data_IF_704832149812
#
_entry.id   IF_704832149812
#
_cell.length_a   1.000
_cell.length_b   1.000
_cell.length_c   1.000
_cell.angle_alpha   90.00
_cell.angle_beta   90.00
_cell.angle_gamma   90.00
#
_symmetry.space_group_name_H-M   'P 1'
#
loop_
_entity.id
_entity.type
_entity.pdbx_description
1 polymer ?
#
# COMPACT_ATOMS: atom_id res chain seq x y z
N UNK A 1 -29.83 -43.92 33.83
CA UNK A 1 -28.29 -44.36 33.20
C UNK A 1 -28.96 -44.91 31.53
N UNK A 2 -28.93 -44.46 30.94
CA UNK A 2 -29.37 -44.57 29.46
C UNK A 2 -27.53 -43.87 28.44
N UNK A 3 -27.78 -45.30 27.57
CA UNK A 3 -26.28 -45.22 27.17
C UNK A 3 -26.13 -44.32 25.88
N UNK A 4 -24.42 -43.87 25.36
CA UNK A 4 -24.27 -43.45 24.48
C UNK A 4 -23.72 -44.32 23.24
N UNK A 5 -24.57 -44.10 22.14
CA UNK A 5 -24.07 -44.57 21.20
C UNK A 5 -22.63 -43.94 20.56
N UNK A 6 -21.62 -45.25 20.22
CA UNK A 6 -20.10 -44.54 19.20
C UNK A 6 -20.18 -43.77 18.60
N UNK A 7 -19.15 -43.27 18.42
CA UNK A 7 -18.32 -42.65 17.31
C UNK A 7 -17.81 -43.62 16.48
N UNK A 8 -17.65 -43.53 15.29
CA UNK A 8 -16.91 -44.41 13.99
C UNK A 8 -17.97 -44.91 12.98
N UNK A 9 -19.13 -44.01 12.33
CA UNK A 9 -19.18 -44.33 11.18
C UNK A 9 -19.26 -43.46 10.23
N UNK A 10 -19.15 -43.58 8.76
CA UNK A 10 -19.12 -42.20 7.84
C UNK A 10 -18.24 -40.81 7.93
N UNK A 11 -16.97 -41.00 7.39
CA UNK A 11 -16.35 -40.50 6.73
C UNK A 11 -16.71 -40.19 5.24
N UNK A 12 -17.51 -38.67 5.18
CA UNK A 12 -17.66 -38.16 4.19
C UNK A 12 -17.27 -36.92 4.34
N UNK A 13 -16.55 -36.50 3.60
CA UNK A 13 -15.95 -35.05 3.23
C UNK A 13 -16.95 -34.47 2.28
N UNK A 14 -17.86 -33.82 1.82
CA UNK A 14 -17.60 -33.29 0.81
C UNK A 14 -17.28 -31.87 0.84
N UNK A 15 -16.57 -31.67 -0.07
CA UNK A 15 -16.18 -29.84 -0.65
C UNK A 15 -16.87 -28.64 -0.42
N UNK A 16 -15.95 -27.81 -0.63
CA UNK A 16 -16.22 -26.67 -0.70
C UNK A 16 -17.49 -25.99 0.08
N UNK A 17 -17.96 -25.11 0.89
CA UNK A 17 -18.04 -23.90 1.48
C UNK A 17 -17.32 -22.89 1.66
N UNK A 18 -16.76 -22.16 0.75
CA UNK A 18 -16.24 -21.24 1.33
C UNK A 18 -17.76 -19.73 1.87
N UNK A 19 -17.34 -20.25 3.22
CA UNK A 19 -18.09 -19.60 4.13
C UNK A 19 -17.46 -17.90 3.85
N UNK A 20 -17.74 -17.09 3.05
CA UNK A 20 -17.61 -15.74 2.76
C UNK A 20 -18.16 -14.92 3.61
N UNK A 21 -17.77 -14.88 4.67
CA UNK A 21 -18.14 -13.86 5.97
C UNK A 21 -17.22 -12.60 5.03
N UNK A 22 -18.01 -11.91 3.89
CA UNK A 22 -17.67 -11.16 3.89
C UNK A 22 -18.19 -9.71 4.72
N UNK A 23 -17.61 -9.64 6.28
CA UNK A 23 -18.11 -8.73 6.97
C UNK A 23 -18.03 -7.32 6.01
N UNK A 24 -19.49 -7.42 5.26
CA UNK A 24 -19.38 -5.71 4.82
C UNK A 24 -19.72 -4.61 6.28
N UNK A 25 -18.80 -4.77 6.48
CA UNK A 25 -18.34 -3.11 7.32
C UNK A 25 -19.30 -1.87 6.66
N UNK A 26 -20.47 -1.96 6.86
CA UNK A 26 -21.10 -0.77 6.98
C UNK A 26 -20.32 0.15 6.78
N UNK A 27 -19.75 1.24 5.78
CA UNK A 27 -18.78 2.07 5.63
C UNK A 27 -19.96 3.36 5.68
N UNK A 28 -20.86 3.40 6.39
CA UNK A 28 -21.88 4.32 7.12
C UNK A 28 -21.11 5.59 8.11
N UNK A 29 -19.82 5.47 7.35
CA UNK A 29 -19.41 6.59 8.06
C UNK A 29 -19.55 7.75 7.07
N UNK A 30 -20.09 8.40 6.69
CA UNK A 30 -20.97 9.63 6.24
C UNK A 30 -19.50 10.08 5.41
N UNK A 31 -19.67 10.51 3.82
CA UNK A 31 -19.06 11.19 3.41
C UNK A 31 -18.29 12.66 3.29
N UNK A 32 -18.96 12.77 5.08
CA UNK A 32 -18.38 14.00 5.00
C UNK A 32 -16.75 14.51 4.70
N UNK A 33 -16.26 15.34 3.53
CA UNK A 33 -14.61 15.33 3.71
C UNK A 33 -14.23 15.66 5.11
N UNK A 34 -12.97 15.21 4.99
CA UNK A 34 -12.31 16.19 6.55
C UNK A 34 -12.17 17.65 6.45
N UNK A 35 -12.84 18.67 5.50
CA UNK A 35 -13.15 19.87 6.05
C UNK A 35 -14.55 20.44 6.27
N UNK A 36 -15.54 19.33 6.01
CA UNK A 36 -16.98 19.78 6.44
C UNK A 36 -16.91 18.97 8.24
N UNK A 37 -16.04 17.92 8.60
CA UNK A 37 -16.34 17.58 10.22
C UNK A 37 -15.11 18.55 10.75
N UNK A 38 -14.60 19.02 9.78
CA UNK A 38 -13.61 19.85 11.08
C UNK A 38 -14.59 21.40 11.29
N UNK A 39 -15.16 22.23 9.91
CA UNK A 39 -15.89 23.40 9.94
C UNK A 39 -16.90 22.86 11.15
N UNK A 40 -17.77 22.03 11.24
CA UNK A 40 -18.66 21.29 11.83
C UNK A 40 -18.31 21.50 13.93
N UNK A 41 -17.18 20.98 13.72
CA UNK A 41 -16.55 20.95 15.18
C UNK A 41 -16.08 22.15 15.95
N UNK A 42 -15.40 22.94 15.01
CA UNK A 42 -15.29 24.40 15.20
C UNK A 42 -16.29 25.39 15.24
N UNK A 43 -17.00 25.66 14.42
CA UNK A 43 -18.31 26.31 14.73
C UNK A 43 -19.06 25.84 15.95
N UNK A 44 -19.21 24.59 16.29
CA UNK A 44 -19.53 23.78 17.85
C UNK A 44 -18.85 24.85 19.08
N UNK A 45 -17.65 24.65 18.87
CA UNK A 45 -16.40 25.12 19.56
C UNK A 45 -16.51 26.70 19.76
N UNK A 46 -16.44 27.34 18.67
CA UNK A 46 -16.62 28.73 18.72
C UNK A 46 -18.32 29.19 19.21
N UNK A 47 -19.37 28.22 19.44
CA UNK A 47 -20.68 28.86 19.56
C UNK A 47 -20.67 28.79 21.26
N UNK A 48 -19.65 27.35 21.96
CA UNK A 48 -19.67 27.04 23.13
C UNK A 48 -18.90 28.37 23.71
N UNK A 49 -17.63 28.72 23.23
CA UNK A 49 -17.31 30.24 23.86
C UNK A 49 -17.22 31.36 24.13
N UNK A 50 -18.35 31.61 22.50
CA UNK A 50 -19.80 32.21 22.88
C UNK A 50 -20.06 32.40 23.82
N UNK A 51 -21.00 31.31 23.99
CA UNK A 51 -22.09 31.46 24.99
C UNK A 51 -21.35 31.71 26.25
N UNK A 52 -20.40 30.95 26.51
CA UNK A 52 -19.58 31.32 28.01
C UNK A 52 -19.59 33.22 28.06
N UNK A 53 -19.07 33.32 27.03
CA UNK A 53 -19.19 35.07 27.19
C UNK A 53 -20.77 35.50 27.45
N UNK A 54 -20.90 35.16 27.01
CA UNK A 54 -22.76 35.73 27.61
C UNK A 54 -22.60 35.27 28.95
N UNK A 55 -22.62 34.12 29.70
CA UNK A 55 -22.64 33.62 31.24
C UNK A 55 -21.64 34.87 32.06
N UNK A 56 -21.20 35.68 31.11
CA UNK A 56 -20.31 36.86 32.34
C UNK A 56 -21.55 37.48 32.49
N UNK A 57 -22.00 38.27 32.01
CA UNK A 57 -23.07 38.94 32.23
C UNK A 57 -24.29 39.17 33.59
N UNK A 58 -24.60 37.55 32.84
CA UNK A 58 -25.39 36.82 34.28
C UNK A 58 -25.15 36.60 35.50
N UNK A 59 -23.21 36.04 35.67
CA UNK A 59 -22.76 35.89 37.18
C UNK A 59 -22.69 37.17 37.37
N UNK A 60 -21.99 38.32 36.59
CA UNK A 60 -21.99 39.71 37.10
C UNK A 60 -23.23 40.16 37.49
N UNK A 61 -24.21 40.57 37.28
CA UNK A 61 -25.47 40.30 38.23
C UNK A 61 -25.99 39.79 38.85
N UNK A 62 -25.45 38.19 39.30
CA UNK A 62 -26.06 37.60 40.22
C UNK A 62 -25.50 37.89 41.47
N UNK A 63 -24.19 38.13 41.24
CA UNK A 63 -23.38 38.26 42.22
C UNK A 63 -23.49 39.68 43.37
N UNK A 64 -24.10 41.30 42.08
CA UNK A 64 -24.17 41.86 42.45
C UNK A 64 -25.32 42.03 43.02
N UNK A 65 -26.25 41.55 43.21
CA UNK A 65 -27.95 41.50 43.44
C UNK A 65 -27.56 40.74 44.96
N UNK A 66 -26.65 40.27 45.03
CA UNK A 66 -26.39 39.53 46.56
C UNK A 66 -26.29 40.78 47.82
N UNK A 67 -25.14 41.57 47.08
CA UNK A 67 -24.96 42.73 48.00
C UNK A 67 -25.58 44.34 47.76
N UNK A 68 -26.07 44.14 46.63
CA UNK A 68 -27.25 45.64 45.98
C UNK A 68 -28.03 45.27 44.98
N UNK A 69 -29.10 46.37 45.81
CA UNK A 69 -30.65 46.27 45.55
C UNK A 69 -30.18 46.74 44.04
N UNK A 70 -32.07 46.29 43.24
CA UNK A 70 -31.81 46.43 42.20
C UNK A 70 -31.94 47.96 41.68
N UNK A 71 -31.98 48.97 42.03
CA UNK A 71 -31.98 50.11 41.91
C UNK A 71 -31.49 51.47 42.50
N UNK A 72 -30.14 50.21 43.11
CA UNK A 72 -28.95 51.44 43.22
C UNK A 72 -28.04 51.64 41.73
N UNK A 73 -27.92 52.76 41.75
CA UNK A 73 -27.24 53.77 40.94
C UNK A 73 -25.83 53.08 40.37
N UNK A 74 -25.14 52.63 41.03
CA UNK A 74 -23.75 51.91 41.25
C UNK A 74 -23.76 50.85 41.27
N UNK A 75 -25.10 49.85 40.87
CA UNK A 75 -25.22 48.71 40.02
C UNK A 75 -25.08 49.24 38.86
N UNK A 76 -26.03 50.04 38.26
CA UNK A 76 -26.64 50.31 36.94
C UNK A 76 -25.55 50.61 36.18
N UNK A 77 -24.49 51.59 36.89
CA UNK A 77 -23.41 51.62 36.61
C UNK A 77 -22.12 50.76 36.16
N UNK A 78 -22.37 49.63 37.20
CA UNK A 78 -21.55 48.15 36.76
C UNK A 78 -21.55 47.97 35.78
N UNK A 79 -22.61 47.42 35.93
CA UNK A 79 -23.42 46.53 34.85
C UNK A 79 -23.55 46.94 33.23
N UNK A 80 -23.52 48.25 33.40
CA UNK A 80 -23.29 48.98 32.07
C UNK A 80 -22.11 48.77 31.38
N UNK A 81 -21.17 48.87 32.45
CA UNK A 81 -19.49 48.51 32.30
C UNK A 81 -19.19 47.19 32.19
N UNK A 82 -19.83 46.11 32.41
CA UNK A 82 -19.49 45.08 32.56
C UNK A 82 -20.37 44.54 31.26
N UNK A 83 -21.58 45.26 30.37
CA UNK A 83 -21.88 44.77 29.01
C UNK A 83 -21.18 45.64 28.18
N UNK A 84 -20.82 46.76 27.87
CA UNK A 84 -19.50 47.55 27.32
C UNK A 84 -18.19 46.01 27.20
N UNK A 85 -17.83 46.06 28.22
CA UNK A 85 -16.30 44.94 28.15
C UNK A 85 -16.73 43.64 27.74
N UNK A 86 -18.10 43.36 28.23
CA UNK A 86 -18.48 41.16 27.50
C UNK A 86 -18.59 41.96 25.88
N UNK A 87 -19.28 43.00 25.46
CA UNK A 87 -19.23 43.48 24.25
C UNK A 87 -18.12 43.38 23.20
N UNK A 88 -16.86 44.24 23.76
CA UNK A 88 -15.68 44.54 23.41
C UNK A 88 -15.27 43.32 22.89
N UNK A 89 -14.92 42.54 24.74
CA UNK A 89 -14.57 41.08 24.48
C UNK A 89 -15.03 40.05 23.64
N UNK A 90 -16.41 39.85 22.80
CA UNK A 90 -16.95 38.75 22.47
C UNK A 90 -16.57 39.31 20.18
N UNK A 91 -16.32 40.91 20.54
CA UNK A 91 -15.68 41.07 19.28
C UNK A 91 -14.32 40.49 18.73
N UNK A 92 -13.72 40.92 19.81
CA UNK A 92 -12.35 40.22 19.80
C UNK A 92 -12.33 39.12 19.79
N UNK A 93 -13.04 37.88 20.28
CA UNK A 93 -13.14 36.56 20.60
C UNK A 93 -13.54 35.64 19.16
N UNK A 94 -14.34 36.46 18.55
CA UNK A 94 -15.10 36.39 17.00
C UNK A 94 -13.70 36.61 16.38
N UNK A 95 -12.81 37.45 15.92
CA UNK A 95 -11.84 38.24 15.26
C UNK A 95 -10.56 36.92 15.48
N UNK A 96 -10.63 36.55 16.64
CA UNK A 96 -9.60 35.27 16.74
C UNK A 96 -9.97 33.86 16.43
N UNK A 97 -11.33 33.85 16.19
CA UNK A 97 -11.80 32.51 15.85
C UNK A 97 -12.01 32.51 14.26
N UNK A 98 -12.15 33.95 13.64
CA UNK A 98 -12.22 33.77 12.52
C UNK A 98 -10.50 33.32 11.46
N UNK A 99 -9.05 34.27 12.44
CA UNK A 99 -8.43 33.61 12.08
C UNK A 99 -7.74 32.40 12.30
N UNK A 100 -8.22 32.16 13.80
CA UNK A 100 -7.97 30.34 13.77
C UNK A 100 -8.75 29.53 12.69
N UNK A 101 -9.89 30.08 12.45
CA UNK A 101 -10.65 29.16 11.62
C UNK A 101 -9.60 28.90 9.89
N UNK A 102 -9.46 30.05 9.96
CA UNK A 102 -8.39 30.75 8.54
C UNK A 102 -7.34 29.55 8.05
N UNK A 103 -6.39 29.54 9.55
CA UNK A 103 -5.00 29.09 9.52
C UNK A 103 -5.47 27.65 9.86
N UNK A 104 -6.60 27.41 10.24
CA UNK A 104 -6.87 25.68 10.67
C UNK A 104 -7.21 25.03 9.89
N UNK A 105 -7.90 25.48 8.80
CA UNK A 105 -8.05 24.94 7.31
C UNK A 105 -7.25 24.01 7.18
N UNK A 106 -7.28 23.55 6.31
CA UNK A 106 -6.52 22.34 5.70
C UNK A 106 -6.31 22.69 3.89
N UNK A 107 -5.39 23.52 4.16
CA UNK A 107 -4.81 24.21 2.97
C UNK A 107 -4.35 23.05 1.71
N UNK A 108 -5.17 21.98 1.12
CA UNK A 108 -4.62 21.01 -0.37
C UNK A 108 -3.82 22.18 -1.05
N UNK A 109 -2.95 22.09 -1.00
CA UNK A 109 -1.97 23.09 -2.22
C UNK A 109 -2.88 22.75 -3.66
N UNK A 110 -2.84 23.81 -4.42
CA UNK A 110 -3.75 23.82 -5.63
C UNK A 110 -2.93 22.65 -6.73
N UNK A 111 -1.73 22.58 -6.72
CA UNK A 111 -1.05 22.06 -7.86
C UNK A 111 -1.32 20.61 -7.63
N UNK A 112 -1.52 19.80 -6.02
CA UNK A 112 -1.80 18.72 -5.69
C UNK A 112 -2.84 18.03 -6.08
N UNK A 113 -4.36 19.35 -6.10
CA UNK A 113 -5.30 18.80 -5.91
C UNK A 113 -5.77 18.74 -7.85
N UNK A 114 -4.91 19.49 -8.55
CA UNK A 114 -4.76 19.00 -10.06
C UNK A 114 -4.34 18.58 -10.25
N UNK A 115 -2.92 18.11 -9.94
CA UNK A 115 -2.56 16.39 -10.26
C UNK A 115 -3.65 14.79 -9.50
N UNK A 116 -4.41 15.17 -8.66
CA UNK A 116 -5.09 14.24 -8.10
C UNK A 116 -6.16 14.43 -9.73
N UNK A 117 -6.78 15.35 -9.67
CA UNK A 117 -7.91 15.52 -10.80
C UNK A 117 -7.14 14.85 -12.09
N UNK A 118 -6.28 14.94 -12.55
CA UNK A 118 -5.82 14.82 -14.02
C UNK A 118 -5.66 13.59 -13.74
N UNK A 119 -5.12 12.87 -12.93
CA UNK A 119 -4.90 11.21 -12.46
C UNK A 119 -6.09 10.45 -12.21
N UNK A 120 -7.58 11.38 -12.17
CA UNK A 120 -8.77 10.63 -12.19
C UNK A 120 -8.78 9.81 -10.56
N UNK A 121 -8.53 10.44 -9.96
CA UNK A 121 -8.34 10.47 -8.25
C UNK A 121 -9.19 11.34 -7.43
N UNK A 122 -10.35 10.94 -6.93
CA UNK A 122 -11.46 11.46 -6.33
C UNK A 122 -11.99 11.13 -5.03
N UNK A 123 -11.13 10.22 -4.69
CA UNK A 123 -11.58 9.57 -2.85
C UNK A 123 -10.21 8.82 -2.76
N UNK A 124 -10.09 9.26 -1.20
CA UNK A 124 -8.60 9.06 -0.24
C UNK A 124 -8.76 6.87 -0.91
N UNK A 125 -9.49 6.35 -0.72
CA UNK A 125 -9.33 4.69 -1.39
C UNK A 125 -8.57 4.68 -2.44
N UNK A 126 -9.08 5.56 -3.36
CA UNK A 126 -8.60 5.43 -5.17
C UNK A 126 -6.75 5.84 -4.86
N UNK A 127 -6.40 6.77 -3.99
CA UNK A 127 -5.33 7.29 -3.43
C UNK A 127 -4.66 6.30 -2.81
N UNK A 128 -5.11 5.72 -2.35
CA UNK A 128 -4.60 4.35 -1.15
C UNK A 128 -4.27 3.22 -1.84
N UNK A 129 -5.05 2.76 -3.02
CA UNK A 129 -5.20 1.84 -3.84
C UNK A 129 -3.55 2.15 -4.80
N UNK A 130 -3.59 3.62 -5.46
CA UNK A 130 -2.70 3.81 -5.97
C UNK A 130 -1.13 3.43 -5.45
N UNK A 131 -0.92 3.91 -4.27
CA UNK A 131 0.43 4.27 -3.78
C UNK A 131 0.66 2.89 -3.31
N UNK A 132 -0.53 1.99 -2.66
CA UNK A 132 0.23 0.65 -2.64
C UNK A 132 0.50 -0.16 -3.42
N UNK A 133 -0.14 0.10 -5.01
CA UNK A 133 0.31 -0.83 -6.13
C UNK A 133 1.75 0.07 -6.91
N UNK A 134 1.67 1.48 -6.82
CA UNK A 134 3.08 1.80 -6.54
C UNK A 134 4.08 1.59 -6.14
N UNK A 135 4.21 1.30 -4.56
CA UNK A 135 5.34 0.26 -3.86
C UNK A 135 5.70 -0.81 -4.24
N UNK A 136 4.34 -1.93 -4.53
CA UNK A 136 4.56 -2.74 -5.03
C UNK A 136 5.49 -3.09 -5.81
N UNK A 137 5.26 -2.38 -7.34
CA UNK A 137 5.84 -2.18 -8.45
C UNK A 137 7.24 -1.39 -8.28
N UNK A 138 7.43 -0.45 -7.12
CA UNK A 138 8.65 -0.10 -6.80
C UNK A 138 9.67 -1.27 -6.35
N UNK A 139 9.25 -1.92 -5.40
CA UNK A 139 9.63 -3.48 -5.12
C UNK A 139 10.33 -4.34 -6.01
N UNK A 140 9.16 -4.48 -6.99
CA UNK A 140 9.64 -5.78 -8.03
C UNK A 140 10.30 -4.96 -9.31
N UNK A 141 11.06 -3.83 -9.39
CA UNK A 141 11.43 -2.97 -9.75
C UNK A 141 13.26 -2.79 -9.60
N UNK A 142 13.37 -2.53 -8.00
CA UNK A 142 14.28 -3.30 -7.52
C UNK A 142 14.81 -3.97 -7.27
N UNK A 143 14.11 -5.33 -7.31
CA UNK A 143 14.14 -6.60 -7.16
C UNK A 143 15.13 -6.70 -8.48
N UNK A 144 14.51 -6.61 -9.69
CA UNK A 144 14.78 -6.66 -11.35
C UNK A 144 16.32 -5.28 -11.35
N UNK A 145 16.37 -4.98 -10.58
CA UNK A 145 17.91 -3.94 -10.59
C UNK A 145 18.48 -5.07 -10.07
N UNK A 146 18.78 -5.26 -9.07
CA UNK A 146 19.37 -6.33 -8.24
C UNK A 146 20.13 -7.72 -9.15
N UNK A 147 18.92 -8.13 -9.85
CA UNK A 147 19.01 -9.01 -10.38
C UNK A 147 19.93 -9.36 -12.06
N UNK A 148 19.60 -7.98 -12.52
CA UNK A 148 20.03 -7.55 -13.72
C UNK A 148 21.70 -7.03 -12.96
N UNK A 149 21.58 -6.61 -11.96
CA UNK A 149 23.36 -6.07 -11.74
C UNK A 149 23.14 -4.36 -12.76
N UNK A 150 22.52 -3.42 -12.32
CA UNK A 150 21.92 -2.44 -13.21
C UNK A 150 21.46 -1.25 -12.75
N UNK A 151 21.20 -0.05 -12.41
CA UNK A 151 20.38 0.92 -12.15
C UNK A 151 19.41 1.05 -12.89
N UNK A 152 18.50 1.58 -12.18
CA UNK A 152 16.67 1.88 -12.16
C UNK A 152 16.73 2.17 -14.16
N UNK A 153 17.04 3.41 -13.84
CA UNK A 153 17.32 4.05 -15.07
C UNK A 153 17.96 3.20 -16.51
N UNK A 154 18.29 1.90 -16.11
CA UNK A 154 19.21 1.16 -17.61
C UNK A 154 18.72 -0.07 -17.07
N UNK A 155 17.62 -0.55 -16.60
CA UNK A 155 17.04 -1.78 -16.59
C UNK A 155 15.99 -2.28 -18.49
N UNK A 156 15.80 -1.46 -18.99
CA UNK A 156 15.21 -1.33 -20.29
C UNK A 156 16.28 -2.54 -21.25
N UNK A 157 17.87 -0.98 -21.35
CA UNK A 157 18.86 -1.38 -21.86
C UNK A 157 19.71 -2.60 -21.55
N UNK A 158 19.79 -2.75 -20.63
CA UNK A 158 20.04 -4.20 -20.02
C UNK A 158 19.32 -5.36 -20.10
N UNK A 159 18.15 -4.86 -20.22
CA UNK A 159 17.07 -6.53 -20.82
C UNK A 159 17.40 -7.05 -21.93
N UNK A 160 17.30 -5.54 -22.96
CA UNK A 160 17.52 -5.69 -24.44
C UNK A 160 19.23 -6.56 -24.75
N UNK A 161 19.68 -5.78 -24.37
CA UNK A 161 21.59 -6.89 -24.67
C UNK A 161 21.35 -7.94 -24.07
N UNK A 162 20.58 -8.24 -22.93
CA UNK A 162 20.81 -9.39 -22.38
C UNK A 162 19.60 -10.46 -23.50
N UNK A 163 18.32 -9.99 -24.27
CA UNK A 163 17.52 -10.83 -25.00
C UNK A 163 18.49 -10.99 -26.25
N UNK A 164 19.05 -9.90 -26.82
CA UNK A 164 20.00 -10.30 -27.89
C UNK A 164 21.18 -11.22 -27.54
N UNK A 165 22.00 -10.95 -26.58
CA UNK A 165 22.61 -12.30 -26.36
C UNK A 165 22.15 -13.75 -25.97
N UNK A 166 21.37 -13.63 -25.71
CA UNK A 166 20.27 -14.94 -25.66
C UNK A 166 19.99 -15.60 -26.65
N UNK A 167 19.46 -14.75 -27.89
CA UNK A 167 19.35 -15.39 -28.89
C UNK A 167 20.14 -15.93 -29.99
N UNK A 168 21.44 -15.11 -29.47
CA UNK A 168 22.68 -15.12 -30.72
C UNK A 168 23.13 -16.68 -29.79
N UNK A 169 23.14 -16.63 -28.77
CA UNK A 169 23.29 -17.81 -27.76
C UNK A 169 22.40 -19.55 -28.46
N UNK A 170 21.50 -19.13 -28.20
CA UNK A 170 20.29 -20.08 -29.01
C UNK A 170 20.56 -20.91 -30.08
N UNK A 171 20.96 -19.54 -31.37
CA UNK A 171 21.22 -20.08 -32.65
C UNK A 171 22.76 -20.96 -32.38
N UNK A 172 23.68 -20.72 -31.66
CA UNK A 172 24.93 -21.47 -31.50
C UNK A 172 24.67 -22.74 -30.83
N UNK A 173 23.81 -23.06 -30.53
CA UNK A 173 23.21 -24.51 -29.55
C UNK A 173 22.54 -25.10 -30.46
N UNK A 174 21.82 -24.93 -31.42
CA UNK A 174 20.88 -25.21 -32.34
C UNK A 174 21.81 -25.73 -33.44
N UNK A 175 23.06 -24.56 -33.96
CA UNK A 175 23.78 -25.08 -35.28
C UNK A 175 25.28 -26.25 -34.43
N UNK A 176 25.19 -26.32 -33.39
CA UNK A 176 26.19 -27.23 -32.51
C UNK A 176 25.26 -28.77 -32.69
N UNK A 177 24.18 -28.79 -32.56
CA UNK A 177 22.77 -29.71 -31.91
C UNK A 177 22.94 -30.46 -33.45
N UNK A 178 22.79 -29.80 -34.27
CA UNK A 178 22.62 -30.25 -36.11
C UNK A 178 24.03 -30.53 -36.37
N UNK A 179 25.30 -30.00 -36.17
CA UNK A 179 26.65 -30.37 -36.30
C UNK A 179 26.51 -31.95 -35.48
N UNK A 180 26.26 -32.06 -34.14
CA UNK A 180 26.70 -33.40 -33.64
C UNK A 180 25.33 -34.55 -33.96
N UNK A 181 24.36 -34.08 -34.93
CA UNK A 181 23.37 -35.28 -35.15
C UNK A 181 23.88 -35.70 -36.81
N UNK A 182 24.75 -34.32 -37.38
CA UNK A 182 25.13 -34.87 -38.49
C UNK A 182 26.92 -35.56 -38.66
N UNK A 183 27.29 -35.77 -37.48
CA UNK A 183 28.23 -36.29 -37.28
C UNK A 183 28.26 -37.99 -37.16
N UNK A 184 29.00 -38.60 -38.37
CA UNK A 184 28.76 -39.95 -38.52
C UNK A 184 29.35 -40.42 -36.90
N UNK A 185 28.70 -41.84 -37.16
CA UNK A 185 29.10 -42.89 -36.11
C UNK A 185 30.33 -43.40 -36.34
N UNK A 186 31.31 -42.41 -36.47
CA UNK A 186 32.36 -43.09 -36.12
C UNK A 186 33.11 -43.19 -35.17
N UNK A 187 32.37 -42.48 -33.86
CA UNK A 187 32.94 -42.63 -32.60
C UNK A 187 32.27 -44.36 -32.39
N UNK A 188 31.61 -44.70 -33.29
CA UNK A 188 31.59 -46.21 -32.73
C UNK A 188 32.06 -47.23 -33.83
N UNK A 189 33.04 -46.36 -34.67
CA UNK A 189 33.46 -47.37 -35.51
C UNK A 189 35.11 -47.13 -35.21
N UNK A 190 35.35 -46.53 -34.17
CA UNK A 190 36.44 -46.14 -33.33
C UNK A 190 37.04 -47.17 -32.88
N UNK A 191 35.76 -47.47 -31.72
CA UNK A 191 35.37 -48.32 -30.51
C UNK A 191 35.58 -50.11 -30.79
N UNK A 192 34.72 -50.18 -32.22
CA UNK A 192 35.12 -51.84 -32.58
C UNK A 192 36.60 -51.68 -32.94
N UNK A 193 36.69 -50.90 -34.33
CA UNK A 193 38.48 -51.52 -34.38
C UNK A 193 38.91 -51.31 -34.25
N UNK A 194 39.19 -50.80 -32.56
CA UNK A 194 40.51 -50.62 -31.46
C UNK A 194 39.98 -52.44 -30.54
N UNK A 195 39.02 -52.62 -30.66
CA UNK A 195 38.50 -54.45 -30.10
C UNK A 195 38.79 -55.34 -30.51
N UNK A 196 38.88 -55.22 -32.07
CA UNK A 196 39.42 -56.20 -33.25
C UNK A 196 41.14 -55.93 -33.11
N UNK A 197 42.02 -55.33 -32.99
CA UNK A 197 42.98 -55.21 -32.89
C UNK A 197 43.51 -55.67 -31.75
N UNK A 198 43.39 -55.99 -30.86
CA UNK A 198 43.80 -56.79 -30.08
C UNK A 198 44.12 -58.34 -30.24
N UNK A 199 43.00 -58.86 -31.62
CA UNK A 199 43.01 -60.36 -31.66
C UNK A 199 43.41 -60.49 -33.17
N UNK A 200 44.68 -59.96 -33.48
CA UNK A 200 45.47 -60.38 -34.86
C UNK A 200 46.69 -59.88 -34.73
N UNK A 201 47.78 -60.75 -34.23
CA UNK A 201 49.12 -60.69 -33.90
C UNK A 201 49.68 -62.15 -33.34
N UNK A 202 49.32 -63.18 -33.77
CA UNK A 202 49.46 -64.04 -32.91
C UNK A 202 49.99 -65.27 -33.88
N UNK A 203 50.95 -65.13 -34.93
CA UNK A 203 52.25 -65.83 -35.64
C UNK A 203 52.46 -66.76 -34.93
N UNK A 204 52.43 -68.28 -34.91
CA UNK A 204 53.21 -68.85 -33.67
C UNK A 204 53.42 -70.19 -34.21
N UNK A 205 54.32 -70.29 -35.62
CA UNK A 205 55.45 -71.23 -35.64
C UNK A 205 55.08 -72.86 -36.15
N UNK A 206 55.38 -72.80 -37.01
CA UNK A 206 55.15 -74.55 -37.60
C UNK A 206 55.52 -75.66 -37.02
N UNK A 207 55.06 -76.68 -37.28
CA UNK A 207 55.57 -78.07 -36.99
C UNK A 207 55.60 -79.16 -38.16
N UNK A 208 56.86 -79.74 -38.84
CA UNK A 208 56.85 -80.75 -39.78
C UNK A 208 57.50 -81.14 -39.01
N UNK A 209 57.76 -82.87 -39.17
CA UNK A 209 58.09 -84.01 -38.56
C UNK A 209 57.34 -85.05 -38.66
N UNK A 210 57.47 -85.79 -39.67
CA UNK A 210 57.81 -87.16 -39.96
C UNK A 210 57.41 -87.96 -38.98
N UNK A 211 56.17 -88.93 -38.98
CA UNK A 211 56.56 -90.39 -39.52
C UNK A 211 55.09 -90.96 -39.95
#
# INVERSE_FOLDING_TARGET
MASIPDEDDMLRTPEEVDSQDEMDLEEARTNDSVSTHYNKEFEKLAAKILSQLNMVGITCDSELGKSMHTDDPRRESVMALVQEQTAVAKEIVKGTLAELHELGCPRVGTDMVEALKQSRIYKGTQLLKRLVKHKALKKVMQEACSTLNCQELQINERIQSLLVKSEKAKKKCEDLHDLLKAAPTEIFVLEISLNFKVFGDGELIGSDETV
#
